data_IF_374008787091
#
_entry.id   IF_374008787091
#
_cell.length_a   1.000
_cell.length_b   1.000
_cell.length_c   1.000
_cell.angle_alpha   90.00
_cell.angle_beta   90.00
_cell.angle_gamma   90.00
#
_symmetry.space_group_name_H-M   'P 1'
#
loop_
_entity.id
_entity.type
_entity.pdbx_description
1 polymer ?
#
# COMPACT_ATOMS: atom_id res chain seq x y z
N UNK A 1 -10.03 23.22 -23.02
CA UNK A 1 -10.47 22.09 -22.05
C UNK A 1 -10.91 20.29 -22.38
N UNK A 2 -12.25 20.83 -22.53
CA UNK A 2 -12.55 19.32 -22.71
C UNK A 2 -11.60 18.31 -23.93
N UNK A 3 -11.41 18.74 -24.86
CA UNK A 3 -10.44 17.72 -25.61
C UNK A 3 -9.36 17.17 -25.39
N UNK A 4 -8.90 17.91 -23.92
CA UNK A 4 -7.68 17.90 -23.81
C UNK A 4 -7.28 16.47 -22.64
N UNK A 5 -8.51 16.96 -21.90
CA UNK A 5 -9.57 15.98 -20.66
C UNK A 5 -10.13 14.38 -21.51
N UNK A 6 -10.58 14.69 -22.61
CA UNK A 6 -11.24 13.41 -23.03
C UNK A 6 -10.10 12.68 -24.05
N UNK A 7 -9.13 13.49 -24.29
CA UNK A 7 -7.68 12.43 -24.75
C UNK A 7 -7.33 12.20 -23.79
N UNK A 8 -6.82 12.76 -22.59
CA UNK A 8 -6.66 12.00 -21.44
C UNK A 8 -6.94 10.71 -21.12
N UNK A 9 -8.21 10.95 -20.79
CA UNK A 9 -8.92 10.08 -20.43
C UNK A 9 -8.78 8.55 -21.52
N UNK A 10 -9.11 8.66 -22.83
CA UNK A 10 -9.10 7.75 -23.85
C UNK A 10 -7.73 7.16 -24.14
N UNK A 11 -6.57 8.18 -23.91
CA UNK A 11 -5.35 7.01 -23.32
C UNK A 11 -5.32 5.65 -22.57
N UNK A 12 -6.03 6.01 -21.91
CA UNK A 12 -6.39 5.51 -20.38
C UNK A 12 -7.07 3.58 -20.71
N UNK A 13 -8.22 3.97 -22.06
CA UNK A 13 -9.26 2.81 -22.56
C UNK A 13 -8.59 1.91 -23.24
N UNK A 14 -7.22 1.89 -23.50
CA UNK A 14 -6.76 0.48 -24.00
C UNK A 14 -7.26 -0.67 -23.72
N UNK A 15 -7.91 -1.34 -24.87
CA UNK A 15 -8.39 -2.65 -24.30
C UNK A 15 -9.45 -2.92 -23.10
N UNK A 16 -10.14 -2.06 -23.02
CA UNK A 16 -11.48 -1.81 -22.25
C UNK A 16 -12.60 -2.06 -23.54
N UNK A 17 -13.45 -2.43 -22.75
CA UNK A 17 -14.91 -2.76 -23.80
C UNK A 17 -15.13 -1.54 -24.49
N UNK A 18 -15.63 -1.39 -25.24
CA UNK A 18 -16.16 -0.20 -26.57
C UNK A 18 -17.28 0.15 -25.98
N UNK A 19 -18.21 -0.25 -24.93
CA UNK A 19 -19.40 0.51 -24.17
C UNK A 19 -18.47 1.39 -22.77
N UNK A 20 -17.23 1.71 -23.02
CA UNK A 20 -16.52 2.79 -21.83
C UNK A 20 -16.56 3.61 -23.00
N UNK A 21 -17.04 4.67 -22.54
CA UNK A 21 -17.41 5.94 -23.35
C UNK A 21 -16.27 6.76 -22.57
N UNK A 22 -15.12 7.64 -23.20
CA UNK A 22 -14.29 8.44 -22.54
C UNK A 22 -14.85 9.98 -22.46
N UNK A 23 -15.92 10.48 -23.66
CA UNK A 23 -16.55 11.05 -23.96
C UNK A 23 -17.78 11.83 -22.39
N UNK A 24 -18.28 10.18 -22.43
CA UNK A 24 -19.05 10.89 -21.07
C UNK A 24 -18.85 10.74 -20.00
N UNK A 25 -17.72 10.19 -19.41
CA UNK A 25 -16.57 10.57 -18.32
C UNK A 25 -16.24 12.10 -18.32
N UNK A 26 -15.79 12.54 -19.76
CA UNK A 26 -15.37 13.80 -19.49
C UNK A 26 -16.53 14.64 -19.53
N UNK A 27 -17.44 14.94 -20.07
CA UNK A 27 -18.71 15.54 -19.99
C UNK A 27 -19.19 15.84 -18.11
N UNK A 28 -19.22 14.70 -17.60
CA UNK A 28 -19.61 14.83 -16.57
C UNK A 28 -18.52 15.30 -15.42
N UNK A 29 -17.39 14.96 -15.88
CA UNK A 29 -15.98 15.56 -15.30
C UNK A 29 -15.92 17.19 -15.03
N UNK A 30 -16.84 17.54 -16.38
CA UNK A 30 -16.86 19.21 -16.43
C UNK A 30 -17.68 19.56 -15.47
N UNK A 31 -18.77 19.10 -15.48
CA UNK A 31 -19.92 19.51 -14.39
C UNK A 31 -19.36 19.68 -13.09
N UNK A 32 -18.43 19.10 -12.79
CA UNK A 32 -17.87 18.97 -11.47
C UNK A 32 -16.35 20.05 -11.31
N UNK A 33 -16.12 21.21 -12.07
CA UNK A 33 -14.87 21.63 -12.43
C UNK A 33 -15.41 22.94 -11.68
N UNK A 34 -14.31 23.59 -11.02
CA UNK A 34 -13.64 25.40 -10.53
C UNK A 34 -12.68 25.52 -11.03
N UNK A 35 -12.56 26.93 -10.77
CA UNK A 35 -11.54 27.69 -11.34
C UNK A 35 -10.28 27.55 -10.02
N UNK A 36 -8.90 27.22 -10.50
CA UNK A 36 -8.05 26.90 -9.82
C UNK A 36 -7.90 25.50 -9.66
N UNK A 37 -8.88 24.37 -10.18
CA UNK A 37 -8.75 23.23 -10.29
C UNK A 37 -7.12 22.42 -10.33
N UNK A 38 -6.56 22.38 -9.71
CA UNK A 38 -5.25 21.17 -10.07
C UNK A 38 -5.62 19.72 -10.91
N UNK A 39 -4.25 19.29 -11.95
CA UNK A 39 -4.27 18.54 -12.20
C UNK A 39 -4.24 17.15 -11.81
N UNK A 40 -3.95 17.24 -10.69
CA UNK A 40 -4.11 16.07 -9.42
C UNK A 40 -5.45 15.80 -8.96
N UNK A 41 -6.26 16.84 -8.67
CA UNK A 41 -7.71 16.89 -8.30
C UNK A 41 -8.63 16.54 -9.48
N UNK A 42 -7.86 17.06 -10.70
CA UNK A 42 -8.96 16.46 -12.06
C UNK A 42 -8.76 15.29 -11.97
N UNK A 43 -7.51 14.47 -12.34
CA UNK A 43 -7.39 13.34 -12.09
C UNK A 43 -8.47 11.82 -11.39
N UNK A 44 -8.23 12.63 -9.72
CA UNK A 44 -8.76 12.26 -8.75
C UNK A 44 -10.71 12.31 -8.93
N UNK A 45 -11.15 13.61 -9.29
CA UNK A 45 -12.23 13.44 -9.81
C UNK A 45 -12.67 12.19 -11.13
N UNK A 46 -12.07 12.75 -12.48
CA UNK A 46 -12.54 11.42 -13.21
C UNK A 46 -12.30 10.05 -13.08
N UNK A 47 -11.49 9.91 -11.69
CA UNK A 47 -11.33 8.06 -11.33
C UNK A 47 -12.74 8.00 -10.65
N UNK A 48 -12.68 8.49 -9.97
CA UNK A 48 -14.67 9.39 -9.35
C UNK A 48 -15.43 8.87 -10.11
N UNK A 49 -16.01 9.82 -11.15
CA UNK A 49 -17.00 9.35 -11.82
C UNK A 49 -16.63 8.12 -12.90
N UNK A 50 -15.50 8.06 -13.21
CA UNK A 50 -15.95 6.12 -14.01
C UNK A 50 -16.02 5.38 -13.19
N UNK A 51 -15.90 5.53 -11.76
CA UNK A 51 -16.18 4.48 -10.20
C UNK A 51 -17.49 4.66 -10.19
N UNK A 52 -18.27 5.43 -10.51
CA UNK A 52 -19.62 5.78 -10.27
C UNK A 52 -20.45 4.93 -12.03
N UNK A 53 -19.95 5.03 -13.01
CA UNK A 53 -20.46 4.47 -14.00
C UNK A 53 -19.76 3.01 -13.69
N UNK A 54 -19.40 2.20 -13.00
CA UNK A 54 -19.61 0.79 -12.64
C UNK A 54 -20.98 -0.17 -13.04
N UNK A 55 -22.60 0.73 -13.12
CA UNK A 55 -23.32 -0.07 -12.46
C UNK A 55 -23.77 0.16 -14.31
N UNK A 56 -23.17 0.79 -15.19
CA UNK A 56 -23.12 0.97 -17.05
C UNK A 56 -22.30 -0.69 -17.00
N UNK A 57 -21.54 -0.51 -17.18
CA UNK A 57 -20.41 -1.66 -17.49
C UNK A 57 -18.86 -1.58 -16.52
N UNK A 58 -18.88 -3.13 -16.07
CA UNK A 58 -17.81 -3.46 -15.29
C UNK A 58 -16.04 -2.84 -15.40
N UNK A 59 -15.74 -2.91 -16.67
CA UNK A 59 -14.66 -1.84 -17.66
C UNK A 59 -14.72 -0.86 -16.92
N UNK A 60 -15.89 0.02 -16.30
CA UNK A 60 -15.26 1.38 -15.70
C UNK A 60 -14.31 1.55 -14.57
N UNK A 61 -14.73 0.46 -13.89
CA UNK A 61 -13.81 0.12 -12.77
C UNK A 61 -12.03 0.31 -13.09
N UNK A 62 -11.85 -0.71 -14.16
CA UNK A 62 -10.64 -0.55 -14.40
C UNK A 62 -10.20 0.73 -15.20
N UNK A 63 -10.81 1.45 -15.86
CA UNK A 63 -10.70 3.26 -16.44
C UNK A 63 -10.50 3.68 -15.15
N UNK A 64 -11.25 3.95 -13.93
CA UNK A 64 -10.95 4.56 -12.90
C UNK A 64 -9.79 4.09 -12.26
N UNK A 65 -9.13 3.04 -12.27
CA UNK A 65 -8.29 2.08 -11.49
C UNK A 65 -6.63 2.99 -11.99
N UNK A 66 -7.20 2.75 -13.98
CA UNK A 66 -5.63 3.35 -14.30
C UNK A 66 -5.79 5.19 -14.50
N UNK A 67 -6.66 5.50 -14.57
CA UNK A 67 -6.34 6.91 -14.22
C UNK A 67 -5.63 7.05 -12.77
N UNK A 68 -6.36 6.65 -11.76
CA UNK A 68 -5.88 6.85 -10.39
C UNK A 68 -4.08 6.35 -10.18
N UNK A 69 -3.79 5.35 -11.06
CA UNK A 69 -2.50 4.86 -10.88
C UNK A 69 -1.73 6.00 -11.62
N UNK A 70 -2.04 6.19 -12.67
CA UNK A 70 -1.53 7.21 -13.41
C UNK A 70 -1.60 8.98 -12.72
N UNK A 71 -2.18 9.04 -11.78
CA UNK A 71 -2.16 10.22 -11.11
C UNK A 71 -1.19 10.03 -9.97
N UNK A 72 -1.28 8.37 -9.53
CA UNK A 72 0.01 8.71 -8.08
C UNK A 72 1.52 8.42 -9.39
N UNK A 73 1.58 7.96 -10.26
CA UNK A 73 2.59 7.79 -11.01
C UNK A 73 3.32 9.06 -11.49
N UNK A 74 2.55 10.21 -11.78
CA UNK A 74 3.03 11.62 -11.61
C UNK A 74 3.59 12.22 -10.50
N UNK A 75 3.15 11.70 -9.34
CA UNK A 75 3.21 12.44 -8.03
C UNK A 75 4.02 11.77 -7.22
N UNK A 76 4.60 10.86 -7.83
CA UNK A 76 5.66 9.98 -7.20
C UNK A 76 6.81 9.85 -8.17
N UNK A 77 8.30 9.10 -7.18
CA UNK A 77 8.99 9.14 -7.99
C UNK A 77 9.09 7.75 -8.83
N UNK A 78 9.76 7.54 -10.30
CA UNK A 78 9.85 6.47 -11.00
C UNK A 78 10.72 5.20 -10.32
N UNK A 79 12.19 5.95 -9.86
CA UNK A 79 13.35 5.22 -9.40
C UNK A 79 12.71 4.31 -8.01
N UNK A 80 13.16 2.96 -7.64
CA UNK A 80 12.83 2.62 -6.02
C UNK A 80 13.48 3.04 -5.57
N UNK A 81 15.26 2.98 -5.83
CA UNK A 81 15.85 3.16 -5.06
C UNK A 81 16.29 4.92 -4.38
N UNK A 82 15.79 5.42 -5.53
CA UNK A 82 15.47 7.22 -5.00
C UNK A 82 14.78 6.97 -3.64
N UNK A 83 13.02 6.43 -4.09
CA UNK A 83 11.93 5.94 -2.92
C UNK A 83 12.64 5.96 -1.67
N UNK A 84 13.68 4.78 -1.74
CA UNK A 84 13.64 3.99 -0.60
C UNK A 84 14.43 4.89 0.44
N UNK A 85 15.56 5.77 -0.28
CA UNK A 85 16.89 6.97 0.08
C UNK A 85 16.09 7.86 0.85
N UNK A 86 14.61 8.87 0.34
CA UNK A 86 13.74 9.37 0.99
C UNK A 86 13.01 9.04 2.23
N UNK A 87 12.62 7.44 2.05
CA UNK A 87 12.36 7.06 3.13
C UNK A 87 12.97 6.83 4.04
N UNK A 88 14.63 6.40 3.95
CA UNK A 88 15.51 6.25 4.96
C UNK A 88 16.09 7.35 5.70
N UNK A 89 15.85 8.63 5.03
CA UNK A 89 16.82 9.62 4.93
C UNK A 89 15.89 10.81 5.88
N UNK A 90 14.07 10.32 5.99
CA UNK A 90 12.99 11.07 6.41
C UNK A 90 13.36 11.79 7.87
N UNK A 91 12.89 13.46 8.00
CA UNK A 91 13.52 13.43 9.16
C UNK A 91 11.97 14.12 9.63
N UNK A 92 11.49 13.86 10.20
CA UNK A 92 10.08 14.75 11.16
C UNK A 92 10.10 16.32 11.26
N UNK A 93 9.32 16.66 10.70
CA UNK A 93 9.63 18.10 10.56
C UNK A 93 8.97 18.64 12.09
N UNK A 94 7.87 17.74 12.94
CA UNK A 94 7.58 18.38 14.03
C UNK A 94 8.70 18.09 14.99
N UNK A 95 9.39 16.95 15.56
CA UNK A 95 10.55 16.73 16.16
C UNK A 95 12.15 17.68 15.66
N UNK A 96 12.25 17.59 14.63
CA UNK A 96 13.40 17.46 13.42
C UNK A 96 14.37 16.39 13.67
N UNK A 97 14.12 15.03 14.25
CA UNK A 97 14.54 13.91 14.63
C UNK A 97 14.58 13.21 13.35
N UNK A 98 15.44 12.41 13.09
CA UNK A 98 15.42 11.03 12.31
C UNK A 98 14.50 10.37 12.23
N UNK A 99 13.32 9.94 11.48
CA UNK A 99 12.66 8.76 11.89
C UNK A 99 12.61 8.01 10.63
N UNK A 100 13.71 7.05 9.93
CA UNK A 100 13.48 6.52 9.28
C UNK A 100 12.53 5.40 9.04
N UNK A 101 11.71 5.17 7.98
CA UNK A 101 10.91 4.47 7.57
C UNK A 101 11.44 3.12 7.05
N UNK A 102 12.62 2.78 7.24
CA UNK A 102 13.49 1.72 6.40
C UNK A 102 14.50 1.24 7.63
N UNK A 103 14.56 -0.25 7.73
CA UNK A 103 15.73 -0.69 8.39
C UNK A 103 17.35 -0.22 7.78
N UNK A 104 17.96 -0.24 9.14
CA UNK A 104 19.40 -0.22 8.43
C UNK A 104 19.97 -1.29 7.39
N UNK A 105 19.61 -2.38 7.55
CA UNK A 105 19.80 -3.67 6.81
C UNK A 105 18.98 -3.74 5.64
N UNK A 106 18.05 -3.45 5.51
CA UNK A 106 17.60 -3.35 3.65
C UNK A 106 17.79 -2.43 3.25
N UNK A 107 18.03 -0.97 3.86
CA UNK A 107 18.30 0.02 3.11
C UNK A 107 20.07 -0.24 2.64
N UNK A 108 21.11 -0.77 3.21
CA UNK A 108 22.03 -1.14 3.02
C UNK A 108 22.08 -2.34 1.77
N UNK A 109 20.92 -3.27 2.04
CA UNK A 109 21.12 -4.07 0.74
C UNK A 109 20.36 -3.12 -0.69
N UNK A 110 19.75 -2.72 -0.51
CA UNK A 110 19.00 -1.73 -1.48
C UNK A 110 19.94 -0.83 -2.12
N UNK A 111 20.76 0.05 -1.14
CA UNK A 111 21.77 0.63 -2.02
C UNK A 111 23.06 0.27 -2.67
N UNK A 112 23.30 -1.33 -2.45
CA UNK A 112 24.35 -1.84 -2.95
C UNK A 112 23.95 -2.66 -3.81
N UNK A 113 22.39 -2.30 -4.42
CA UNK A 113 22.00 -2.89 -5.73
C UNK A 113 21.65 -2.57 -6.30
N UNK A 114 21.35 -1.15 -6.25
CA UNK A 114 20.08 -0.12 -6.26
C UNK A 114 20.06 -0.74 -8.39
N UNK A 115 20.77 -0.43 -9.20
CA UNK A 115 20.67 -0.31 -10.55
C UNK A 115 20.16 -1.75 -10.75
N UNK A 116 20.11 -2.93 -10.24
CA UNK A 116 19.61 -4.29 -10.80
C UNK A 116 18.26 -4.56 -9.78
N UNK A 117 17.49 -3.77 -8.92
CA UNK A 117 16.68 -3.28 -8.34
C UNK A 117 15.50 -2.85 -9.08
N UNK A 118 15.96 -1.37 -9.42
CA UNK A 118 15.40 -0.51 -9.93
C UNK A 118 15.18 -0.99 -11.40
N UNK A 119 16.20 -2.00 -12.18
CA UNK A 119 15.71 -2.64 -13.65
C UNK A 119 14.87 -3.66 -13.88
N UNK A 120 14.73 -4.63 -12.43
CA UNK A 120 13.57 -5.54 -12.46
C UNK A 120 12.40 -4.86 -12.49
N UNK A 121 12.04 -3.68 -11.40
CA UNK A 121 10.43 -3.43 -11.33
C UNK A 121 9.68 -2.99 -12.45
N UNK A 122 8.61 -3.96 -13.09
CA UNK A 122 7.61 -3.43 -14.16
C UNK A 122 6.57 -2.73 -13.73
N UNK A 123 6.70 -1.80 -13.80
CA UNK A 123 5.84 -0.32 -13.34
C UNK A 123 4.45 -0.39 -13.97
N UNK A 124 4.30 -0.98 -15.56
CA UNK A 124 2.76 -1.29 -15.81
C UNK A 124 1.86 -2.33 -15.01
N UNK A 125 2.78 -3.42 -13.93
CA UNK A 125 1.84 -4.19 -13.26
C UNK A 125 1.19 -3.27 -12.18
N UNK A 126 0.98 -1.90 -12.14
CA UNK A 126 0.17 -1.00 -11.19
C UNK A 126 -1.11 -1.01 -11.54
N UNK A 127 -1.25 -1.02 -12.97
CA UNK A 127 -2.52 -0.71 -13.69
C UNK A 127 -3.53 -2.15 -14.06
N UNK A 128 -3.31 -3.09 -13.60
CA UNK A 128 -3.94 -4.50 -13.03
C UNK A 128 -4.49 -4.39 -12.18
N UNK A 129 -4.54 -3.67 -11.28
CA UNK A 129 -5.29 -3.80 -9.88
C UNK A 129 -6.51 -2.78 -10.59
N UNK A 130 -7.89 -3.26 -9.77
CA UNK A 130 -9.40 -2.81 -10.28
C UNK A 130 -9.67 -1.26 -9.00
N UNK A 131 -10.61 -0.70 -9.47
CA UNK A 131 -10.08 0.89 -8.83
C UNK A 131 -10.49 0.46 -6.68
N UNK A 132 -11.07 -0.22 -6.64
CA UNK A 132 -11.12 -0.87 -5.24
C UNK A 132 -9.84 -1.34 -4.41
N UNK A 133 -8.89 -2.05 -4.77
CA UNK A 133 -7.68 -2.62 -4.64
C UNK A 133 -6.85 -1.72 -4.78
N UNK A 134 -6.81 -1.11 -5.78
CA UNK A 134 -5.66 0.20 -5.71
C UNK A 134 -5.80 1.72 -5.18
N UNK A 135 -6.81 1.62 -4.55
CA UNK A 135 -7.69 3.09 -3.50
C UNK A 135 -7.30 2.25 -2.14
N UNK A 136 -7.06 0.83 -2.20
CA UNK A 136 -7.19 0.59 -0.18
C UNK A 136 -5.54 0.47 -0.41
N UNK A 137 -4.62 0.12 -1.69
CA UNK A 137 -3.20 0.02 -1.38
C UNK A 137 -2.72 1.67 -1.35
N UNK A 138 -3.43 2.25 -1.98
CA UNK A 138 -2.84 4.07 -1.77
C UNK A 138 -3.49 4.30 -0.33
N UNK A 139 -4.44 4.35 0.05
CA UNK A 139 -5.06 4.68 1.22
C UNK A 139 -4.21 4.26 2.28
N UNK A 140 -3.57 3.06 2.50
CA UNK A 140 -3.81 2.15 3.65
C UNK A 140 -2.59 1.68 3.89
N UNK A 141 -1.89 1.41 2.66
CA UNK A 141 -0.46 -0.11 2.37
C UNK A 141 0.86 0.92 1.80
N UNK A 142 0.71 1.85 1.29
CA UNK A 142 1.46 2.73 0.44
C UNK A 142 2.70 3.35 1.53
N UNK A 143 3.70 3.76 1.45
CA UNK A 143 4.47 4.38 2.37
C UNK A 143 4.19 6.12 2.28
N UNK A 144 4.11 6.79 3.11
CA UNK A 144 4.01 8.45 3.01
C UNK A 144 4.73 9.04 3.76
N UNK A 145 5.35 10.08 3.58
CA UNK A 145 6.05 11.03 4.01
C UNK A 145 5.16 12.22 4.27
N UNK A 146 5.08 12.96 5.27
CA UNK A 146 4.09 14.13 6.01
C UNK A 146 2.90 13.63 5.17
N UNK A 147 1.95 13.08 5.27
CA UNK A 147 0.89 12.43 4.84
C UNK A 147 0.49 12.14 3.18
N UNK A 148 1.47 12.45 2.20
CA UNK A 148 1.71 12.25 1.08
C UNK A 148 2.26 11.13 0.49
N UNK A 149 1.53 10.01 -0.39
CA UNK A 149 2.02 8.61 -0.83
C UNK A 149 3.26 8.97 -1.76
N UNK A 150 4.42 8.27 -1.27
CA UNK A 150 5.78 8.19 -2.28
C UNK A 150 6.22 7.17 -2.73
N UNK A 151 5.68 5.94 -2.10
CA UNK A 151 5.57 4.74 -2.64
C UNK A 151 4.59 4.43 -3.96
N UNK A 152 4.98 3.68 -4.85
CA UNK A 152 4.24 2.73 -5.72
C UNK A 152 4.12 1.25 -5.78
N UNK A 153 2.79 0.69 -5.44
CA UNK A 153 2.48 -0.40 -5.07
C UNK A 153 3.70 -1.31 -6.14
N UNK A 154 4.51 -1.29 -6.67
CA UNK A 154 5.48 -1.95 -6.98
C UNK A 154 6.81 -1.53 -6.52
N UNK A 155 7.04 -0.46 -5.42
CA UNK A 155 7.46 -0.97 -4.63
C UNK A 155 7.80 -0.94 -3.30
N UNK A 156 6.46 -0.87 -2.90
CA UNK A 156 6.37 -2.06 -1.48
C UNK A 156 6.15 -3.29 -1.75
N UNK A 157 6.11 -3.89 -3.34
CA UNK A 157 6.12 -5.49 -3.01
C UNK A 157 7.34 -5.43 -3.22
N UNK A 158 8.27 -4.49 -3.89
CA UNK A 158 10.05 -5.05 -3.60
C UNK A 158 10.52 -5.01 -2.06
N UNK A 159 10.13 -3.59 -1.82
CA UNK A 159 9.98 -3.18 -0.26
C UNK A 159 10.42 -4.84 0.50
N UNK A 160 8.74 -5.08 0.78
CA UNK A 160 8.69 -6.63 1.16
C UNK A 160 9.49 -7.39 0.80
N UNK A 161 9.57 -7.77 0.02
CA UNK A 161 10.21 -9.19 -0.39
C UNK A 161 12.15 -8.73 -0.01
N UNK A 162 12.00 -7.50 -0.31
CA UNK A 162 13.80 -7.45 0.28
C UNK A 162 13.82 -7.75 2.11
N UNK A 163 12.96 -7.04 2.38
CA UNK A 163 12.23 -7.16 4.40
C UNK A 163 12.47 -8.69 4.43
N UNK A 164 12.26 -9.43 3.72
CA UNK A 164 11.78 -10.77 3.87
C UNK A 164 13.01 -11.87 3.47
N UNK A 165 13.82 -11.18 2.43
CA UNK A 165 15.22 -12.02 2.29
C UNK A 165 16.66 -11.32 2.65
N UNK A 166 16.23 -10.26 2.68
CA UNK A 166 17.83 -9.52 3.03
C UNK A 166 18.58 -9.82 1.93
N UNK A 167 19.68 -10.32 2.14
CA UNK A 167 20.62 -10.30 1.34
C UNK A 167 20.26 -11.51 -0.31
N UNK A 168 19.50 -12.42 0.18
CA UNK A 168 19.53 -13.29 -0.88
C UNK A 168 18.42 -12.37 -1.90
N UNK A 169 18.98 -11.76 -2.54
CA UNK A 169 18.51 -10.94 -3.96
C UNK A 169 17.43 -12.00 -4.73
N UNK A 170 18.60 -12.83 -5.23
CA UNK A 170 17.21 -14.03 -6.06
C UNK A 170 15.99 -14.68 -5.21
N UNK A 171 15.91 -14.68 -4.24
CA UNK A 171 15.06 -15.09 -3.40
C UNK A 171 14.06 -14.01 -3.66
N UNK A 172 14.78 -12.76 -3.56
CA UNK A 172 13.39 -11.68 -3.32
C UNK A 172 12.98 -11.39 -4.26
N UNK A 173 13.75 -10.88 -5.42
CA UNK A 173 13.53 -11.33 -6.83
C UNK A 173 12.25 -12.08 -7.23
N UNK A 174 12.19 -13.39 -6.98
CA UNK A 174 11.28 -14.17 -6.97
C UNK A 174 10.25 -13.86 -6.79
N UNK A 175 10.18 -13.70 -5.20
CA UNK A 175 9.06 -13.17 -4.49
C UNK A 175 8.12 -11.88 -4.80
N UNK A 176 8.97 -11.03 -5.34
CA UNK A 176 8.30 -9.96 -5.56
C UNK A 176 7.77 -10.22 -7.66
N UNK A 177 8.47 -11.27 -7.92
CA UNK A 177 7.97 -11.58 -9.53
C UNK A 177 6.30 -11.97 -9.16
N UNK A 178 6.06 -13.10 -8.37
CA UNK A 178 5.24 -13.83 -7.93
C UNK A 178 3.92 -13.09 -7.39
N UNK A 179 4.55 -11.86 -6.05
CA UNK A 179 3.29 -10.83 -5.72
C UNK A 179 2.95 -10.22 -6.85
N UNK A 180 3.82 -9.67 -7.60
CA UNK A 180 3.42 -8.48 -8.35
C UNK A 180 2.50 -8.88 -10.04
N UNK A 181 2.64 -10.52 -10.17
CA UNK A 181 2.17 -11.31 -11.11
C UNK A 181 0.97 -11.45 -10.45
N UNK A 182 0.54 -11.27 -8.89
CA UNK A 182 -0.88 -11.88 -7.93
C UNK A 182 -1.14 -13.25 -7.97
N UNK A 183 0.27 -13.81 -8.28
CA UNK A 183 -0.22 -15.59 -7.81
C UNK A 183 -0.20 -15.74 -6.23
N UNK A 184 0.08 -14.82 -5.61
CA UNK A 184 0.04 -14.93 -3.66
C UNK A 184 0.04 -13.34 -3.20
N UNK A 185 -0.31 -13.10 -2.54
CA UNK A 185 -0.05 -11.72 -1.58
C UNK A 185 -0.29 -12.07 -0.14
N UNK A 186 1.08 -11.22 0.71
CA UNK A 186 1.06 -11.35 2.33
C UNK A 186 -0.12 -10.65 2.84
N UNK A 187 -0.47 -11.06 4.44
CA UNK A 187 -1.27 -10.48 4.98
C UNK A 187 -0.83 -9.19 5.33
N UNK A 188 -1.60 -8.16 5.85
CA UNK A 188 -1.47 -7.21 6.10
C UNK A 188 -0.01 -6.48 6.96
N UNK A 189 -0.16 -7.22 8.30
CA UNK A 189 1.38 -6.57 9.32
C UNK A 189 2.47 -7.00 8.15
N UNK A 190 3.01 -7.93 7.05
CA UNK A 190 3.90 -8.18 6.62
C UNK A 190 3.73 -7.03 5.49
N UNK A 191 2.95 -6.72 4.44
CA UNK A 191 2.76 -5.56 3.66
C UNK A 191 3.45 -4.74 4.63
N UNK A 192 2.68 -4.03 5.98
CA UNK A 192 3.07 -2.80 6.23
C UNK A 192 4.81 -2.86 7.28
N UNK A 193 5.03 -3.99 7.25
CA UNK A 193 6.28 -3.67 8.30
C UNK A 193 7.22 -4.06 7.70
N UNK A 194 7.33 -5.03 6.68
CA UNK A 194 8.64 -5.52 5.93
C UNK A 194 9.44 -4.57 5.49
N UNK A 195 10.42 -4.62 6.19
CA UNK A 195 11.66 -4.04 5.39
C UNK A 195 11.48 -2.57 6.27
N UNK A 196 10.56 -2.33 7.44
CA UNK A 196 10.58 -0.98 8.65
C UNK A 196 11.55 -1.74 9.74
N UNK A 197 12.10 -0.44 10.41
CA UNK A 197 12.75 -0.53 11.45
C UNK A 197 12.03 -1.51 12.30
N UNK A 198 10.84 -2.15 12.27
CA UNK A 198 9.85 -2.56 13.52
C UNK A 198 9.24 -3.99 12.98
N UNK A 199 10.30 -4.89 12.20
CA UNK A 199 9.57 -5.74 11.08
C UNK A 199 8.41 -7.03 12.33
N UNK A 200 7.43 -6.99 12.58
CA UNK A 200 6.65 -7.57 12.70
C UNK A 200 5.80 -8.01 11.98
N UNK A 201 5.95 -9.02 11.47
CA UNK A 201 5.34 -10.14 10.00
C UNK A 201 4.34 -10.88 10.31
N UNK A 202 4.10 -11.11 11.72
CA UNK A 202 2.93 -11.94 12.05
C UNK A 202 1.42 -11.52 12.22
N UNK A 203 0.43 -11.80 11.59
CA UNK A 203 -0.58 -11.80 11.51
C UNK A 203 -1.95 -11.70 12.74
N UNK A 204 -1.43 -13.42 13.37
CA UNK A 204 -2.19 -13.77 14.06
C UNK A 204 -1.06 -14.45 15.18
N UNK A 205 -2.00 -13.85 16.37
CA UNK A 205 -1.36 -14.52 17.98
C UNK A 205 -2.39 -15.48 18.20
N UNK A 206 -2.03 -16.75 19.26
CA UNK A 206 -2.60 -17.27 20.11
C UNK A 206 -2.05 -16.97 21.40
N UNK A 207 -2.63 -16.53 22.81
CA UNK A 207 -2.45 -16.57 23.73
C UNK A 207 -3.32 -17.38 25.12
N UNK A 208 -2.86 -17.84 25.92
CA UNK A 208 -3.13 -18.71 27.20
C UNK A 208 -3.30 -17.31 28.17
N UNK A 209 -4.29 -17.37 28.95
CA UNK A 209 -3.93 -16.77 30.33
C UNK A 209 -3.01 -17.60 30.83
N UNK A 210 -2.03 -16.23 32.04
CA UNK A 210 -0.59 -17.40 32.07
C UNK A 210 -1.32 -17.93 33.56
N UNK A 211 -1.50 -17.26 34.44
CA UNK A 211 -2.19 -17.48 35.99
C UNK A 211 -3.37 -17.11 36.32
N UNK A 212 -4.06 -17.87 37.30
CA UNK A 212 -5.58 -16.88 37.65
C UNK A 212 -4.83 -16.30 38.98
N UNK A 213 -3.99 -15.31 38.69
CA UNK A 213 -3.60 -14.18 39.59
C UNK A 213 -3.85 -12.75 38.83
N UNK A 214 -3.66 -11.87 39.99
CA UNK A 214 -3.54 -10.65 39.12
C UNK A 214 -2.12 -10.18 37.97
N UNK A 215 -1.36 -10.88 38.68
CA UNK A 215 0.06 -10.27 37.89
C UNK A 215 -0.20 -11.35 36.83
N UNK A 216 -0.77 -12.70 36.30
CA UNK A 216 -0.88 -13.40 35.46
C UNK A 216 -2.01 -12.71 34.39
N UNK A 217 -3.10 -11.91 35.17
CA UNK A 217 -4.14 -11.31 33.87
C UNK A 217 -3.55 -9.93 33.34
N UNK A 218 -2.87 -9.24 34.10
CA UNK A 218 -2.25 -7.82 33.71
C UNK A 218 -0.94 -8.35 33.03
N UNK A 219 -0.26 -9.25 33.07
CA UNK A 219 0.84 -9.91 32.52
C UNK A 219 0.31 -10.38 30.73
N UNK A 220 -0.74 -10.85 30.78
CA UNK A 220 -1.44 -11.46 29.59
C UNK A 220 -1.87 -10.17 29.21
N UNK A 221 -2.58 -9.43 29.47
CA UNK A 221 -2.92 -7.59 29.08
C UNK A 221 -2.21 -7.21 28.86
N UNK A 222 -0.54 -6.78 29.22
CA UNK A 222 0.60 -6.33 28.24
C UNK A 222 0.79 -6.74 27.23
N UNK A 223 1.13 -8.56 27.31
CA UNK A 223 1.30 -8.80 25.73
C UNK A 223 0.50 -8.47 25.40
N UNK A 224 -0.60 -9.07 24.86
CA UNK A 224 -2.10 -9.02 24.04
C UNK A 224 -1.86 -7.26 23.67
N UNK A 225 -1.38 -5.93 24.29
CA UNK A 225 -1.33 -4.84 24.21
C UNK A 225 -0.13 -4.16 23.25
N UNK A 226 1.03 -5.22 23.25
CA UNK A 226 2.19 -5.05 22.68
C UNK A 226 1.61 -6.00 21.12
N UNK A 227 1.16 -6.67 21.29
CA UNK A 227 0.81 -7.30 19.93
C UNK A 227 -0.17 -6.81 19.28
N UNK A 228 -1.00 -6.24 19.67
CA UNK A 228 -2.23 -5.38 19.21
C UNK A 228 -1.55 -3.87 18.40
N UNK A 229 -0.49 -3.59 19.01
CA UNK A 229 0.45 -2.58 18.71
C UNK A 229 0.93 -2.27 17.24
N UNK A 230 1.22 -3.81 17.03
CA UNK A 230 2.07 -3.95 15.53
C UNK A 230 0.94 -4.51 14.50
N UNK A 231 -0.67 -4.08 14.75
CA UNK A 231 -1.48 -4.65 13.84
C UNK A 231 -2.03 -6.12 14.20
N UNK A 232 -1.07 -7.00 15.24
CA UNK A 232 -2.14 -8.36 14.91
C UNK A 232 -2.98 -8.90 15.88
N UNK A 233 -3.72 -9.34 14.91
CA UNK A 233 -5.07 -10.66 15.63
C UNK A 233 -4.43 -11.11 16.76
N UNK A 234 -5.41 -10.98 18.00
CA UNK A 234 -5.00 -12.17 18.96
C UNK A 234 -6.59 -12.92 19.37
N UNK A 235 -6.31 -14.12 19.59
CA UNK A 235 -7.39 -15.31 20.10
C UNK A 235 -6.41 -15.22 21.33
N UNK A 236 -7.49 -15.00 22.60
CA UNK A 236 -7.11 -15.48 23.91
C UNK A 236 -7.73 -16.26 24.31
N UNK A 237 -7.14 -17.51 24.91
CA UNK A 237 -8.10 -18.44 25.77
C UNK A 237 -8.14 -18.06 27.25
N UNK A 238 -9.23 -18.05 28.02
CA UNK A 238 -8.84 -17.73 29.38
C UNK A 238 -9.37 -19.11 30.64
N UNK A 239 -9.52 -19.84 29.48
CA UNK A 239 -9.87 -21.29 30.40
C UNK A 239 -8.78 -21.49 31.82
N UNK A 240 -8.30 -21.19 32.22
CA UNK A 240 -7.65 -21.28 33.42
C UNK A 240 -7.72 -20.71 34.47
N UNK A 241 -9.02 -19.52 33.83
CA UNK A 241 -9.44 -18.33 35.31
C UNK A 241 -10.45 -19.32 35.98
N UNK A 242 -10.59 -19.43 37.40
CA UNK A 242 -11.79 -19.81 37.83
C UNK A 242 -12.51 -18.61 38.32
N UNK A 243 -13.76 -18.86 38.23
CA UNK A 243 -14.85 -18.15 38.73
C UNK A 243 -15.14 -18.08 40.12
N UNK A 244 -14.77 -17.30 41.04
CA UNK A 244 -14.90 -17.72 42.06
C UNK A 244 -16.38 -17.54 42.62
N UNK A 245 -17.41 -17.62 42.29
CA UNK A 245 -18.79 -17.69 41.94
C UNK A 245 -18.79 -18.97 42.33
N UNK A 246 -18.71 -20.27 41.93
CA UNK A 246 -18.54 -21.70 42.13
C UNK A 246 -17.85 -22.37 43.25
N UNK A 247 -17.47 -21.60 43.81
CA UNK A 247 -16.42 -22.13 45.01
C UNK A 247 -17.03 -21.65 45.88
#
# INVERSE_FOLDING_TARGET
MFDKITARIKKLCYGLNPLVDPVRVSMRVIEGLYDGVTTSELDNLAAEVAATMTTTHPDYANLASRISVSNLHKNTKKSFSQTMDDLYNYVNPRTNKKAPLLSDEVYKVIKKNAEKLDSTIIYNRDFNYDYFGFKTLERSYLLKLNGVTVERPQHMLMRVSIGIHLDDLDAAIETYTLMSKKYFTHATPTLFNSGTPKPQLSSCFLLTMQDDSIDGIYNTLKQTAKISQSAGGIGLSIHNILSLIHI
#
